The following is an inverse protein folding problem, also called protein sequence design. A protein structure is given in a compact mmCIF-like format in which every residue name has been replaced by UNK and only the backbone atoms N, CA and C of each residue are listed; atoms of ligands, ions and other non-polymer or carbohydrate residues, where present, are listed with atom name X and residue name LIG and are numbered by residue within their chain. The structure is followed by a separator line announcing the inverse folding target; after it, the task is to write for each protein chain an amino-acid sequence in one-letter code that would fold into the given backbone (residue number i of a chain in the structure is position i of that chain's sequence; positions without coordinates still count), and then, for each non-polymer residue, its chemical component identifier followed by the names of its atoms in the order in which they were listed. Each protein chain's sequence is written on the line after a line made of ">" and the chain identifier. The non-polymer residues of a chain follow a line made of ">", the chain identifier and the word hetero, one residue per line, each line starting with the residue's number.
data_IF_394147924553
#
_entry.id   IF_394147924553
#
_cell.length_a   1.000
_cell.length_b   1.000
_cell.length_c   1.000
_cell.angle_alpha   90.00
_cell.angle_beta   90.00
_cell.angle_gamma   90.00
#
_symmetry.space_group_name_H-M   'P 1'
#
loop_
_entity.id
_entity.type
_entity.pdbx_description
1 polymer ?
#
# COMPACT_ATOMS: atom_id res chain seq x y z
N UNK A 1 -4.09 18.43 34.92
CA UNK A 1 -4.06 17.36 33.47
C UNK A 1 -2.63 17.56 32.84
N UNK A 2 -1.87 16.67 32.57
CA UNK A 2 -0.13 16.80 32.41
C UNK A 2 -0.03 17.14 30.55
N UNK A 3 0.44 18.11 30.07
CA UNK A 3 1.03 18.60 28.90
C UNK A 3 0.96 17.27 27.86
N UNK A 4 1.57 15.92 28.40
CA UNK A 4 1.90 15.03 27.79
C UNK A 4 0.49 14.41 27.29
N UNK A 5 -0.39 14.63 28.40
CA UNK A 5 -1.93 13.91 28.01
C UNK A 5 -2.86 15.13 27.22
N UNK A 6 -2.12 16.09 26.71
CA UNK A 6 -2.96 16.79 25.69
C UNK A 6 -2.18 16.63 24.48
N UNK A 7 -0.97 16.13 23.90
CA UNK A 7 -0.16 16.07 23.05
C UNK A 7 -0.83 14.59 21.91
N UNK A 8 -1.06 13.32 23.02
CA UNK A 8 -1.57 12.24 22.70
C UNK A 8 -2.99 12.43 22.41
N UNK A 9 -3.61 12.94 23.24
CA UNK A 9 -5.18 13.08 22.40
C UNK A 9 -5.22 13.75 21.35
N UNK A 10 -4.41 14.96 20.92
CA UNK A 10 -4.29 16.02 19.60
C UNK A 10 -4.25 14.73 18.56
N UNK A 11 -2.83 13.52 18.35
CA UNK A 11 -2.80 13.16 17.70
C UNK A 11 -3.37 11.69 17.06
N UNK A 12 -4.55 11.21 18.54
CA UNK A 12 -5.43 10.42 18.47
C UNK A 12 -6.40 11.24 17.81
N UNK A 13 -7.01 12.23 17.88
CA UNK A 13 -7.98 13.27 16.97
C UNK A 13 -7.77 13.06 15.78
N UNK A 14 -6.32 13.80 15.39
CA UNK A 14 -6.19 13.19 14.12
C UNK A 14 -6.69 11.88 13.30
N UNK A 15 -5.79 11.02 14.13
CA UNK A 15 -5.94 9.46 14.03
C UNK A 15 -7.30 9.02 13.29
N UNK A 16 -8.07 9.56 14.19
CA UNK A 16 -9.65 9.32 14.50
C UNK A 16 -10.15 10.08 13.02
N UNK A 17 -10.00 11.34 12.82
CA UNK A 17 -10.24 11.91 11.66
C UNK A 17 -10.39 11.40 10.15
N UNK A 18 -8.98 11.10 10.38
CA UNK A 18 -8.35 10.17 9.26
C UNK A 18 -9.20 9.09 8.74
N UNK A 19 -9.70 8.24 9.77
CA UNK A 19 -10.25 6.95 9.81
C UNK A 19 -11.50 7.56 9.23
N UNK A 20 -12.14 8.14 10.01
CA UNK A 20 -13.96 8.75 9.67
C UNK A 20 -13.92 9.11 8.63
N UNK A 21 -12.88 9.75 7.79
CA UNK A 21 -12.85 10.32 6.55
C UNK A 21 -13.10 9.00 5.51
N UNK A 22 -12.31 8.21 5.40
CA UNK A 22 -12.28 6.98 4.61
C UNK A 22 -13.75 6.12 4.92
N UNK A 23 -14.13 5.83 6.51
CA UNK A 23 -15.30 5.00 6.37
C UNK A 23 -16.30 5.81 5.97
N UNK A 24 -16.82 7.03 6.47
CA UNK A 24 -17.58 7.73 5.63
C UNK A 24 -17.89 7.17 3.61
N UNK A 25 -16.81 7.20 3.01
CA UNK A 25 -16.76 6.64 1.73
C UNK A 25 -16.57 4.98 1.87
N UNK A 26 -16.33 4.40 2.81
CA UNK A 26 -16.19 2.94 3.21
C UNK A 26 -16.86 1.88 1.93
N UNK A 27 -18.32 2.27 1.63
CA UNK A 27 -18.51 1.60 0.70
C UNK A 27 -18.13 1.69 -0.82
N UNK A 28 -17.74 2.92 -1.73
CA UNK A 28 -16.63 3.07 -3.00
C UNK A 28 -15.40 3.01 -2.15
N UNK A 29 -14.46 2.88 -1.46
CA UNK A 29 -13.41 2.40 -1.31
C UNK A 29 -13.22 0.94 -1.37
N UNK A 30 -14.49 0.44 -0.83
CA UNK A 30 -14.02 -1.32 -0.54
C UNK A 30 -14.21 -1.90 -2.21
N UNK A 31 -15.94 -1.02 -2.51
CA UNK A 31 -16.57 -1.76 -4.16
C UNK A 31 -15.74 -1.73 -5.09
N UNK A 32 -14.87 -0.10 -4.94
CA UNK A 32 -14.12 -0.46 -6.95
C UNK A 32 -13.27 -1.35 -6.73
N UNK A 33 -12.26 -1.51 -5.78
CA UNK A 33 -11.00 -2.49 -5.91
C UNK A 33 -11.75 -3.78 -5.63
N UNK A 34 -12.21 -3.93 -5.02
CA UNK A 34 -13.35 -5.25 -4.93
C UNK A 34 -13.64 -6.21 -6.46
N UNK A 35 -14.51 -5.09 -7.02
CA UNK A 35 -14.78 -5.13 -8.83
C UNK A 35 -13.94 -5.38 -9.64
N UNK A 36 -12.72 -4.26 -9.29
CA UNK A 36 -11.24 -4.76 -10.05
C UNK A 36 -10.47 -5.65 -9.87
N UNK A 37 -10.74 -6.29 -8.76
CA UNK A 37 -9.76 -7.69 -8.02
C UNK A 37 -10.99 -9.02 -9.24
N UNK A 38 -11.97 -8.45 -9.08
CA UNK A 38 -12.75 -9.78 -9.29
C UNK A 38 -12.92 -9.47 -10.65
N UNK A 39 -13.10 -8.60 -11.69
CA UNK A 39 -12.72 -9.06 -13.12
C UNK A 39 -11.36 -9.06 -13.52
N UNK A 40 -9.92 -8.88 -12.96
CA UNK A 40 -9.23 -9.35 -13.12
C UNK A 40 -8.98 -10.90 -12.64
N UNK A 41 -9.50 -11.39 -11.86
CA UNK A 41 -9.39 -13.24 -11.41
C UNK A 41 -10.52 -13.48 -12.82
N UNK A 42 -11.72 -13.04 -13.11
CA UNK A 42 -12.38 -13.24 -14.17
C UNK A 42 -11.98 -13.86 -15.75
N UNK A 43 -11.02 -12.35 -15.41
CA UNK A 43 -10.31 -12.63 -16.97
C UNK A 43 -9.24 -13.17 -17.15
N UNK A 44 -8.32 -13.64 -16.37
CA UNK A 44 -7.13 -14.06 -16.45
C UNK A 44 -7.34 -15.50 -15.93
N UNK A 45 -8.09 -15.90 -15.29
CA UNK A 45 -8.63 -16.95 -14.90
C UNK A 45 -9.20 -17.76 -16.45
N UNK A 46 -9.93 -17.08 -17.31
CA UNK A 46 -10.52 -17.72 -18.31
C UNK A 46 -9.30 -17.92 -19.33
N UNK A 47 -8.33 -16.81 -19.26
CA UNK A 47 -7.68 -16.37 -20.86
C UNK A 47 -6.65 -17.28 -20.28
N UNK A 48 -5.73 -17.21 -19.44
CA UNK A 48 -4.66 -17.47 -19.03
C UNK A 48 -4.40 -18.93 -17.86
N UNK A 49 -6.07 -19.69 -17.16
CA UNK A 49 -5.63 -20.48 -16.23
C UNK A 49 -4.86 -21.94 -16.96
N UNK A 50 -5.25 -22.22 -18.76
CA UNK A 50 -5.20 -23.24 -19.36
C UNK A 50 -3.57 -23.42 -19.97
N UNK A 51 -2.93 -22.31 -19.95
CA UNK A 51 -1.98 -22.35 -20.78
C UNK A 51 -0.41 -22.00 -20.00
N UNK A 52 -0.98 -21.45 -18.68
CA UNK A 52 0.34 -20.34 -17.56
C UNK A 52 0.31 -21.29 -16.12
N UNK A 53 1.53 -22.29 -16.27
CA UNK A 53 1.75 -22.83 -14.86
C UNK A 53 3.15 -21.90 -14.34
N UNK A 54 2.69 -21.05 -12.87
CA UNK A 54 3.57 -20.26 -12.58
C UNK A 54 4.49 -20.82 -11.37
N UNK A 55 3.75 -22.16 -10.28
CA UNK A 55 4.15 -22.45 -9.50
C UNK A 55 3.80 -24.35 -9.81
N UNK A 56 4.96 -25.20 -9.43
CA UNK A 56 4.43 -26.42 -9.67
C UNK A 56 3.21 -26.62 -8.54
N UNK A 57 1.43 -27.32 -9.09
CA UNK A 57 0.85 -27.27 -8.46
C UNK A 57 -0.27 -26.13 -7.39
N UNK A 58 0.63 -25.37 -8.31
CA UNK A 58 -0.56 -24.04 -8.03
C UNK A 58 -1.17 -23.30 -9.14
N UNK A 59 -2.63 -23.44 -9.52
CA UNK A 59 -3.50 -23.38 -10.43
C UNK A 59 -2.98 -21.43 -10.38
N UNK A 60 -3.49 -21.28 -11.61
CA UNK A 60 -2.56 -19.89 -12.22
C UNK A 60 -3.89 -18.67 -11.28
N UNK A 61 -5.01 -19.18 -11.23
CA UNK A 61 -6.36 -18.63 -10.17
C UNK A 61 -5.83 -18.19 -8.57
N UNK A 62 -5.26 -19.36 -8.31
CA UNK A 62 -4.66 -19.10 -6.78
C UNK A 62 -3.48 -18.65 -6.71
N UNK A 63 -2.15 -18.01 -7.52
CA UNK A 63 -1.53 -17.14 -7.53
C UNK A 63 -1.83 -15.90 -8.02
N UNK A 64 -2.68 -15.72 -8.47
CA UNK A 64 -3.36 -14.34 -8.88
C UNK A 64 -3.56 -13.80 -7.63
N UNK A 65 -4.38 -14.06 -6.64
CA UNK A 65 -4.98 -13.46 -5.76
C UNK A 65 -4.09 -13.08 -4.29
N UNK A 66 -2.74 -13.69 -4.06
CA UNK A 66 -2.41 -12.89 -3.04
C UNK A 66 -1.91 -11.72 -3.61
N UNK A 67 -1.20 -11.51 -5.12
CA UNK A 67 -0.86 -10.35 -6.04
C UNK A 67 -2.26 -9.59 -5.88
N UNK A 68 -3.03 -9.63 -6.12
CA UNK A 68 -4.17 -8.84 -6.84
C UNK A 68 -4.71 -8.08 -4.77
N UNK A 69 -4.47 -9.15 -4.10
CA UNK A 69 -4.92 -8.15 -2.41
C UNK A 69 -3.59 -7.70 -2.62
N UNK A 70 -2.84 -7.65 -2.26
CA UNK A 70 -1.61 -6.82 -2.11
C UNK A 70 -1.26 -5.46 -2.78
N UNK A 71 -1.56 -5.50 -4.49
CA UNK A 71 -2.03 -4.61 -4.87
C UNK A 71 -2.81 -3.71 -4.54
N UNK A 72 -3.83 -3.96 -4.38
CA UNK A 72 -5.43 -3.17 -3.39
C UNK A 72 -4.69 -2.41 -2.62
N UNK A 73 -3.82 -3.29 -1.59
CA UNK A 73 -3.54 -2.55 0.09
C UNK A 73 -2.78 -2.09 -0.22
N UNK A 74 -1.70 -1.92 -0.94
CA UNK A 74 -0.75 -1.26 -1.28
C UNK A 74 -1.49 0.92 -2.14
N UNK A 75 -1.97 0.35 -2.81
CA UNK A 75 -2.87 1.27 -3.25
C UNK A 75 -3.82 2.27 -3.06
N UNK A 76 -4.50 1.46 -1.65
CA UNK A 76 -5.20 2.37 -0.54
C UNK A 76 -4.71 2.60 0.33
N UNK A 77 -3.49 2.44 0.69
CA UNK A 77 -2.58 3.02 1.43
C UNK A 77 -2.23 4.26 0.90
N UNK A 78 -1.50 4.50 -0.14
CA UNK A 78 -1.07 5.30 -0.95
C UNK A 78 -2.13 6.77 -0.43
N UNK A 79 -3.24 6.03 -1.19
CA UNK A 79 -4.41 6.65 -2.02
C UNK A 79 -5.05 7.62 -0.32
N UNK A 80 -4.39 6.92 0.69
CA UNK A 80 -5.83 7.25 1.74
C UNK A 80 -4.79 8.98 2.03
N UNK A 81 -3.28 8.74 2.33
CA UNK A 81 -2.55 9.57 2.79
C UNK A 81 -2.13 10.38 1.70
N UNK A 82 -2.38 10.14 0.65
CA UNK A 82 -1.76 10.90 -0.86
C UNK A 82 -3.30 12.31 -0.37
N UNK A 83 -4.18 11.58 -0.51
CA UNK A 83 -5.61 12.24 -0.46
C UNK A 83 -5.91 13.18 0.62
N UNK A 84 -5.75 12.84 1.45
CA UNK A 84 -5.65 13.42 3.08
C UNK A 84 -5.31 15.20 3.03
N UNK A 85 -3.88 14.84 2.25
CA UNK A 85 -2.94 15.62 1.96
C UNK A 85 -3.45 16.61 1.30
N UNK A 86 -3.39 16.27 -0.07
CA UNK A 86 -3.53 17.15 -1.29
C UNK A 86 -4.95 18.28 -1.08
N UNK A 87 -5.98 17.16 -0.29
CA UNK A 87 -7.14 18.04 -0.21
C UNK A 87 -7.65 18.89 1.10
N UNK A 88 -6.04 18.66 1.99
CA UNK A 88 -6.13 19.72 3.26
C UNK A 88 -5.62 21.05 2.40
N UNK A 89 -4.71 20.54 1.87
CA UNK A 89 -4.03 21.91 1.02
C UNK A 89 -4.66 22.76 0.10
N UNK A 90 -5.22 22.23 -0.85
CA UNK A 90 -6.26 22.89 -1.60
C UNK A 90 -7.38 23.24 -0.91
N UNK A 91 -7.90 22.74 0.39
CA UNK A 91 -8.76 23.54 0.94
C UNK A 91 -8.67 24.86 2.21
N UNK A 92 -7.13 25.00 2.40
CA UNK A 92 -6.78 25.55 2.96
C UNK A 92 -6.63 24.88 4.52
N UNK A 93 -7.28 24.04 4.64
CA UNK A 93 -7.19 23.04 5.72
C UNK A 93 -6.31 23.16 6.35
N UNK A 94 -4.90 22.77 6.12
CA UNK A 94 -3.47 22.19 6.48
C UNK A 94 -3.29 23.05 7.53
N UNK A 95 -3.43 24.57 7.73
CA UNK A 95 -2.86 25.16 7.94
C UNK A 95 -3.46 25.59 9.60
N UNK A 96 -4.97 25.04 9.90
CA UNK A 96 -5.63 24.48 10.91
C UNK A 96 -4.69 23.39 11.91
N UNK A 97 -4.49 22.34 10.94
CA UNK A 97 -3.86 21.05 11.77
C UNK A 97 -2.01 21.28 11.97
N UNK A 98 -1.43 22.40 11.24
CA UNK A 98 -0.84 22.58 11.34
C UNK A 98 -0.08 23.59 12.93
N UNK A 99 -1.40 24.66 12.97
CA UNK A 99 -1.23 25.41 14.15
C UNK A 99 -1.71 24.58 15.53
N UNK A 100 -2.15 23.14 14.93
CA UNK A 100 -1.91 22.15 16.86
C UNK A 100 -0.87 21.94 17.15
N UNK A 101 -0.42 21.76 18.13
CA UNK A 101 0.50 21.60 19.16
C UNK A 101 0.73 19.82 19.00
N UNK A 102 0.90 19.55 17.45
CA UNK A 102 1.46 18.22 17.48
C UNK A 102 2.88 18.24 16.45
N UNK A 103 4.09 17.30 16.97
CA UNK A 103 5.26 17.29 16.76
C UNK A 103 4.80 16.39 15.40
N UNK A 104 6.04 16.99 14.98
CA UNK A 104 5.89 16.45 13.25
C UNK A 104 5.67 14.59 13.28
N UNK A 105 6.51 14.20 14.01
CA UNK A 105 6.34 12.62 14.37
C UNK A 105 5.28 11.85 14.68
N UNK A 106 4.73 13.00 15.83
CA UNK A 106 3.21 12.59 15.81
C UNK A 106 1.92 12.69 14.85
N UNK A 107 2.17 13.73 13.85
CA UNK A 107 1.70 13.68 12.88
C UNK A 107 1.47 12.67 11.52
N UNK A 108 3.23 12.26 11.13
CA UNK A 108 3.64 11.35 10.53
C UNK A 108 2.43 10.28 10.99
N UNK A 109 2.79 9.74 12.37
CA UNK A 109 1.87 8.41 12.99
C UNK A 109 0.91 8.52 12.94
N UNK A 110 -0.09 9.71 13.10
CA UNK A 110 -1.21 9.52 12.77
C UNK A 110 -2.21 9.27 11.15
N UNK A 111 -1.47 9.81 10.62
CA UNK A 111 -1.46 9.72 9.28
C UNK A 111 -1.36 8.51 8.59
N UNK A 112 -0.04 7.91 8.65
CA UNK A 112 0.61 6.62 8.50
C UNK A 112 -0.48 5.39 9.15
N UNK A 113 -0.81 5.60 10.38
CA UNK A 113 -1.48 4.42 11.35
C UNK A 113 -2.69 4.49 10.24
N UNK A 114 -3.58 5.80 10.08
CA UNK A 114 -4.87 5.59 9.02
C UNK A 114 -4.94 4.99 7.60
N UNK A 115 -3.65 5.28 7.29
CA UNK A 115 -3.17 4.98 5.85
C UNK A 115 -3.21 3.31 5.76
N UNK A 116 -2.61 2.66 6.84
CA UNK A 116 -2.45 1.18 7.01
C UNK A 116 -3.36 0.41 7.43
N UNK A 117 -4.85 1.39 8.12
CA UNK A 117 -5.80 0.33 8.32
C UNK A 117 -6.81 0.54 6.91
N UNK A 118 -6.50 1.24 6.20
CA UNK A 118 -7.00 1.54 5.20
C UNK A 118 -7.30 0.73 4.31
N UNK A 119 -6.20 0.40 3.90
CA UNK A 119 -4.92 -0.16 2.84
C UNK A 119 -5.68 -1.90 3.92
N UNK A 120 -5.01 -1.94 5.08
CA UNK A 120 -4.79 -3.84 5.38
C UNK A 120 -6.74 -3.67 5.31
N UNK A 121 -7.60 -3.10 5.65
CA UNK A 121 -8.92 -3.21 5.54
C UNK A 121 -9.57 -3.69 4.03
N UNK A 122 -8.98 -3.03 3.16
CA UNK A 122 -9.31 -3.14 1.61
C UNK A 122 -8.75 -4.69 0.96
N UNK A 123 -7.42 -5.01 1.86
CA UNK A 123 -6.90 -5.88 1.15
C UNK A 123 -7.71 -6.91 2.17
N UNK A 124 -7.84 -7.24 2.96
CA UNK A 124 -8.91 -7.98 3.83
C UNK A 124 -9.99 -8.63 3.17
N UNK A 125 -10.62 -7.61 3.02
CA UNK A 125 -12.19 -8.04 2.07
C UNK A 125 -12.23 -8.26 0.75
N UNK A 126 -11.00 -8.03 -0.24
CA UNK A 126 -10.65 -8.97 -0.73
C UNK A 126 -10.31 -10.37 -1.35
N UNK A 127 -9.64 -10.40 0.32
CA UNK A 127 -9.05 -11.83 0.54
C UNK A 127 -10.51 -12.72 1.12
N UNK A 128 -11.58 -11.92 1.44
CA UNK A 128 -12.40 -12.93 2.02
C UNK A 128 -13.96 -12.95 1.10
N UNK A 129 -13.52 -12.32 -0.32
CA UNK A 129 -14.65 -12.28 -1.07
C UNK A 129 -13.94 -13.86 -2.41
N UNK A 130 -12.44 -13.54 -2.26
CA UNK A 130 -11.57 -14.10 -3.10
C UNK A 130 -11.91 -15.96 -2.32
N UNK A 131 -12.15 -16.11 -1.54
CA UNK A 131 -12.20 -17.72 -0.84
C UNK A 131 -13.51 -18.11 -1.22
N UNK A 132 -14.18 -17.54 -1.56
CA UNK A 132 -15.77 -18.16 -2.55
C UNK A 132 -15.33 -18.35 -3.67
N UNK A 133 -14.40 -18.48 -4.18
CA UNK A 133 -13.93 -18.08 -5.71
C UNK A 133 -12.85 -19.27 -5.57
N UNK A 134 -11.43 -19.40 -5.07
CA UNK A 134 -10.41 -20.21 -5.12
C UNK A 134 -10.23 -21.02 -3.36
N UNK A 135 -9.49 -21.61 -3.15
CA UNK A 135 -9.15 -22.09 -1.76
C UNK A 135 -7.40 -21.81 -2.02
N UNK A 136 -7.43 -20.61 -0.93
CA UNK A 136 -6.02 -20.01 -0.94
C UNK A 136 -5.47 -21.04 0.31
N UNK A 137 -4.67 -22.04 -0.11
CA UNK A 137 -3.65 -22.24 1.14
C UNK A 137 -3.16 -21.17 2.47
N UNK A 138 -3.03 -21.17 3.53
CA UNK A 138 -1.98 -20.42 3.71
C UNK A 138 -1.11 -21.24 5.23
N UNK A 139 0.54 -20.95 4.62
CA UNK A 139 1.40 -21.97 4.92
C UNK A 139 1.68 -21.17 5.94
N UNK A 140 2.26 -20.05 5.99
CA UNK A 140 2.68 -19.11 7.28
C UNK A 140 2.31 -17.98 7.33
N UNK A 141 1.32 -17.41 8.42
CA UNK A 141 0.49 -16.50 8.58
C UNK A 141 1.36 -15.14 8.87
N UNK A 142 2.53 -15.48 9.67
CA UNK A 142 3.85 -14.37 9.70
C UNK A 142 3.81 -13.64 8.82
N UNK A 143 4.47 -13.95 7.78
CA UNK A 143 5.09 -14.00 6.78
C UNK A 143 4.05 -12.97 6.02
N UNK A 144 2.59 -13.46 6.11
CA UNK A 144 0.92 -12.90 5.41
C UNK A 144 0.91 -11.33 6.19
N UNK A 145 1.23 -11.62 7.55
CA UNK A 145 1.08 -10.10 8.56
C UNK A 145 2.04 -9.21 8.59
N UNK A 146 3.51 -9.68 7.81
CA UNK A 146 4.31 -9.11 8.19
C UNK A 146 4.30 -7.76 6.95
N UNK A 147 4.72 -8.55 5.84
CA UNK A 147 4.35 -8.04 4.48
C UNK A 147 3.27 -7.12 4.39
N UNK A 148 1.98 -7.39 4.61
CA UNK A 148 0.98 -6.58 4.43
C UNK A 148 0.95 -5.38 5.54
N UNK A 149 1.53 -5.15 6.44
CA UNK A 149 1.93 -4.34 7.43
C UNK A 149 2.83 -3.27 7.04
N UNK A 150 4.20 -4.32 6.82
CA UNK A 150 5.13 -3.19 6.00
C UNK A 150 5.10 -2.84 4.69
N UNK A 151 4.25 -3.41 3.82
CA UNK A 151 3.58 -2.71 2.21
C UNK A 151 2.76 -1.63 2.79
N UNK A 152 1.47 -1.86 3.75
CA UNK A 152 0.61 -0.33 4.00
C UNK A 152 1.68 0.86 4.76
N UNK A 153 2.47 0.37 5.40
CA UNK A 153 3.50 1.41 5.83
C UNK A 153 4.14 1.98 4.81
N UNK A 154 4.82 1.19 4.30
CA UNK A 154 5.66 1.58 3.05
C UNK A 154 5.02 2.43 2.07
N UNK A 155 4.05 2.12 1.58
CA UNK A 155 2.98 2.98 0.58
C UNK A 155 2.20 3.92 1.27
N UNK A 156 2.20 3.96 2.54
CA UNK A 156 1.32 5.26 3.25
C UNK A 156 2.17 6.20 3.48
N UNK A 157 3.63 6.13 3.69
CA UNK A 157 4.77 6.79 3.63
C UNK A 157 5.18 7.77 2.99
N UNK A 158 4.82 6.66 1.20
CA UNK A 158 5.19 7.20 0.12
C UNK A 158 4.22 8.23 -0.19
N UNK A 159 3.08 7.89 -0.15
CA UNK A 159 1.57 8.50 -0.05
C UNK A 159 1.63 9.95 0.57
N UNK A 160 1.94 10.57 1.83
CA UNK A 160 2.26 10.94 2.69
C UNK A 160 3.13 12.06 1.71
N UNK A 161 5.02 11.76 1.38
CA UNK A 161 5.59 12.31 0.58
C UNK A 161 4.75 12.96 -0.43
N UNK A 162 4.30 12.21 -1.30
CA UNK A 162 3.67 12.92 -2.46
C UNK A 162 2.77 14.03 -2.14
N UNK A 163 1.71 13.70 -1.42
CA UNK A 163 0.74 14.48 -0.80
C UNK A 163 1.04 15.98 -0.03
N UNK A 164 2.26 15.82 0.40
CA UNK A 164 3.47 17.06 0.62
C UNK A 164 4.23 18.18 -0.50
N UNK A 165 4.42 16.96 -1.62
CA UNK A 165 5.32 17.76 -2.69
C UNK A 165 3.70 17.77 -3.50
N UNK A 166 2.48 17.71 -4.01
CA UNK A 166 1.69 17.86 -4.82
C UNK A 166 0.90 19.08 -4.41
N UNK A 167 0.81 20.03 -5.22
CA UNK A 167 0.13 21.14 -5.21
C UNK A 167 -1.34 21.10 -5.84
N UNK A 168 -1.75 20.81 -6.63
CA UNK A 168 -2.60 20.27 -7.56
C UNK A 168 -3.03 18.86 -7.37
N UNK A 169 -4.81 18.79 -7.35
CA UNK A 169 -5.06 17.19 -7.91
C UNK A 169 -4.36 16.24 -8.93
N UNK A 170 -4.17 16.90 -10.47
CA UNK A 170 -3.43 16.55 -11.19
C UNK A 170 -1.87 15.70 -11.37
N UNK A 171 -1.29 16.86 -10.60
CA UNK A 171 -0.31 16.62 -10.18
C UNK A 171 -0.39 14.87 -9.14
N UNK A 172 -1.19 14.85 -8.03
CA UNK A 172 -1.37 13.84 -7.58
C UNK A 172 -1.85 12.12 -8.75
N UNK A 173 -3.05 13.09 -9.68
CA UNK A 173 -2.71 11.58 -10.34
C UNK A 173 -1.90 11.28 -11.30
N UNK A 174 -1.42 12.11 -12.14
CA UNK A 174 0.06 11.71 -12.49
C UNK A 174 1.29 11.26 -11.81
N UNK A 175 1.30 11.45 -10.44
CA UNK A 175 2.11 10.76 -9.67
C UNK A 175 1.60 9.01 -9.88
N UNK A 176 0.27 9.05 -9.64
CA UNK A 176 -0.41 7.59 -9.17
C UNK A 176 -0.12 6.90 -10.65
N UNK A 177 -0.41 7.85 -11.97
CA UNK A 177 -0.46 7.00 -13.35
C UNK A 177 0.86 6.69 -13.48
N UNK A 178 2.13 7.80 -13.55
CA UNK A 178 3.26 7.15 -14.22
C UNK A 178 4.57 6.36 -12.66
N UNK A 179 4.39 6.61 -11.77
CA UNK A 179 5.60 6.24 -10.64
C UNK A 179 4.68 4.64 -10.47
N UNK A 180 3.00 5.17 -9.41
CA UNK A 180 2.80 3.90 -8.83
C UNK A 180 2.48 2.65 -10.15
N UNK A 181 1.26 2.86 -10.59
CA UNK A 181 0.79 1.90 -11.27
C UNK A 181 2.26 1.22 -12.69
N UNK A 182 2.92 1.73 -13.12
CA UNK A 182 4.17 0.72 -13.49
C UNK A 182 4.68 0.06 -12.57
N UNK A 183 5.20 0.54 -11.48
CA UNK A 183 5.72 0.43 -10.54
C UNK A 183 5.51 -1.11 -9.74
N UNK A 184 3.36 -1.18 -10.20
CA UNK A 184 2.46 -2.09 -9.67
C UNK A 184 2.66 -2.96 -10.60
N UNK A 185 2.98 -2.73 -12.08
CA UNK A 185 2.69 -3.51 -13.07
C UNK A 185 3.45 -4.80 -13.26
N UNK A 186 5.11 -4.11 -13.03
CA UNK A 186 6.27 -4.69 -12.97
C UNK A 186 6.67 -5.03 -11.88
N UNK A 187 6.00 -5.68 -10.58
CA UNK A 187 6.13 -5.98 -9.51
C UNK A 187 5.59 -7.69 -9.21
N UNK A 188 5.10 -8.15 -10.64
CA UNK A 188 5.31 -9.64 -10.58
C UNK A 188 3.75 -10.08 -9.83
N UNK A 189 2.90 -9.15 -10.07
CA UNK A 189 1.38 -9.54 -9.46
C UNK A 189 0.79 -10.49 -10.52
N UNK A 190 0.63 -10.44 -12.13
CA UNK A 190 -0.10 -11.43 -12.79
C UNK A 190 0.94 -12.39 -13.14
N UNK A 191 2.55 -12.37 -12.99
CA UNK A 191 3.29 -13.02 -13.68
C UNK A 191 4.90 -13.67 -12.45
N UNK A 192 5.53 -14.42 -12.75
CA UNK A 192 6.43 -14.65 -11.89
C UNK A 192 7.73 -14.03 -12.91
N UNK A 193 8.71 -13.23 -11.73
CA UNK A 193 9.79 -12.49 -12.28
C UNK A 193 10.42 -13.05 -13.50
N UNK A 194 10.78 -14.67 -12.85
CA UNK A 194 11.45 -15.65 -13.84
C UNK A 194 10.93 -15.80 -15.79
N UNK A 195 9.72 -15.52 -15.84
CA UNK A 195 8.74 -15.63 -17.12
C UNK A 195 9.23 -14.26 -17.91
N UNK A 196 9.90 -13.42 -16.91
CA UNK A 196 10.16 -12.07 -18.14
C UNK A 196 11.40 -11.98 -18.43
N UNK A 197 11.66 -11.55 -19.94
CA UNK A 197 13.39 -11.52 -20.72
C UNK A 197 14.30 -10.75 -19.59
N UNK A 198 15.30 -10.91 -19.39
CA UNK A 198 16.82 -10.72 -18.39
C UNK A 198 16.73 -9.43 -18.09
N UNK A 199 16.43 -8.49 -19.13
CA UNK A 199 16.31 -6.97 -18.74
C UNK A 199 15.45 -6.96 -17.60
N UNK A 200 14.22 -7.13 -18.02
CA UNK A 200 13.09 -6.87 -16.97
C UNK A 200 13.20 -7.55 -15.60
N UNK A 201 13.79 -8.63 -15.55
CA UNK A 201 13.88 -9.20 -14.26
C UNK A 201 14.81 -8.30 -13.75
N UNK A 202 16.05 -7.93 -14.41
CA UNK A 202 16.85 -7.04 -13.33
C UNK A 202 16.24 -5.47 -13.41
N UNK A 203 15.20 -4.90 -13.79
CA UNK A 203 14.38 -3.74 -13.62
C UNK A 203 13.30 -4.41 -12.50
N UNK A 204 13.02 -5.79 -12.04
CA UNK A 204 11.92 -5.75 -11.44
C UNK A 204 12.60 -5.99 -9.88
N UNK A 205 13.81 -6.40 -10.04
CA UNK A 205 14.99 -6.53 -8.96
C UNK A 205 14.91 -4.78 -8.12
N UNK A 206 14.97 -3.87 -8.58
CA UNK A 206 15.12 -2.71 -8.07
C UNK A 206 13.90 -1.80 -7.83
N UNK A 207 13.04 -2.42 -7.87
CA UNK A 207 11.14 -2.41 -7.84
C UNK A 207 11.11 -2.96 -6.49
N UNK A 208 10.69 -2.29 -5.22
CA UNK A 208 10.59 -2.79 -3.54
C UNK A 208 9.05 -3.01 -3.99
N UNK A 209 7.80 -3.17 -4.47
CA UNK A 209 6.68 -3.52 -4.80
C UNK A 209 6.85 -5.31 -4.99
N UNK A 210 8.05 -5.44 -6.29
CA UNK A 210 8.12 -6.64 -5.98
C UNK A 210 8.56 -7.68 -5.41
N UNK A 211 9.07 -6.81 -3.84
CA UNK A 211 9.52 -8.13 -2.97
C UNK A 211 8.34 -7.82 -2.05
N UNK A 212 7.81 -6.57 -2.00
CA UNK A 212 6.34 -6.90 -1.04
C UNK A 212 5.20 -8.25 -1.71
N UNK A 213 5.37 -7.87 -2.48
CA UNK A 213 4.42 -8.68 -2.90
C UNK A 213 4.30 -10.39 -2.90
N UNK A 214 5.93 -10.66 -3.78
CA UNK A 214 6.59 -12.24 -3.44
C UNK A 214 6.78 -12.41 -2.06
N UNK A 215 6.98 -11.62 -1.20
CA UNK A 215 7.05 -12.36 0.10
C UNK A 215 5.55 -12.38 1.02
N UNK A 216 4.68 -11.39 0.68
CA UNK A 216 3.25 -11.78 0.78
C UNK A 216 2.68 -13.44 0.34
N UNK A 217 2.93 -13.71 -0.98
CA UNK A 217 2.30 -14.48 -1.66
C UNK A 217 3.62 -15.82 -0.80
N UNK A 218 4.50 -15.68 -0.62
CA UNK A 218 5.28 -16.49 0.16
C UNK A 218 4.90 -17.33 1.48
N UNK A 219 3.90 -16.66 1.86
CA UNK A 219 2.95 -16.86 2.79
C UNK A 219 1.89 -17.40 2.87
N UNK A 220 1.36 -17.59 1.82
CA UNK A 220 -0.20 -18.64 1.35
C UNK A 220 0.79 -19.92 0.59
N UNK A 221 1.69 -19.47 -0.21
CA UNK A 221 2.02 -20.78 -0.61
C UNK A 221 3.80 -21.50 -0.63
N UNK A 222 4.22 -21.07 0.48
CA UNK A 222 5.71 -21.72 1.02
C UNK A 222 6.28 -21.38 -0.15
N UNK A 223 6.00 -20.74 -1.39
CA UNK A 223 6.77 -20.41 -2.31
C UNK A 223 7.16 -19.08 -3.08
N UNK A 224 8.21 -18.76 -3.65
CA UNK A 224 8.40 -17.44 -3.62
C UNK A 224 9.86 -17.14 -4.89
N UNK A 225 9.79 -16.50 -5.50
CA UNK A 225 10.59 -16.18 -6.85
C UNK A 225 12.18 -15.79 -6.23
N UNK A 226 11.88 -14.98 -4.73
CA UNK A 226 13.32 -15.00 -3.87
C UNK A 226 13.09 -15.07 -2.55
N UNK A 227 13.96 -15.41 -1.81
CA UNK A 227 13.74 -15.32 -0.31
C UNK A 227 13.14 -14.73 0.31
N UNK A 228 12.18 -14.83 1.25
CA UNK A 228 11.41 -13.46 2.05
C UNK A 228 12.05 -12.77 2.68
N UNK A 229 13.31 -13.71 3.57
CA UNK A 229 14.45 -13.09 4.15
C UNK A 229 14.81 -11.79 3.68
N UNK A 230 15.16 -12.08 2.66
CA UNK A 230 15.82 -10.79 1.06
C UNK A 230 14.78 -10.04 1.37
N UNK A 231 13.20 -10.14 0.71
CA UNK A 231 12.39 -9.17 0.56
C UNK A 231 11.82 -8.64 1.64
N UNK A 232 11.86 -9.05 2.73
CA UNK A 232 11.93 -8.59 4.33
C UNK A 232 13.39 -7.33 4.45
N UNK A 233 14.32 -7.28 4.31
CA UNK A 233 15.45 -6.60 4.39
C UNK A 233 15.36 -6.00 3.21
N UNK A 234 15.04 -5.87 1.89
CA UNK A 234 14.96 -4.91 1.19
C UNK A 234 13.67 -3.95 1.52
N UNK A 235 12.34 -4.06 1.70
CA UNK A 235 11.21 -3.47 2.37
C UNK A 235 11.44 -3.00 3.39
N UNK A 236 12.37 -3.05 4.56
CA UNK A 236 12.47 -2.34 5.41
C UNK A 236 13.52 -1.04 5.07
N UNK A 237 14.68 -1.67 4.65
CA UNK A 237 15.35 -0.50 3.91
C UNK A 237 14.90 0.56 3.31
N UNK A 238 13.49 0.23 2.12
CA UNK A 238 12.89 1.25 1.37
C UNK A 238 12.14 1.75 2.63
N UNK A 239 11.20 0.94 3.72
CA UNK A 239 10.47 1.59 4.20
C UNK A 239 11.20 2.90 5.38
N UNK A 240 12.78 2.58 5.83
CA UNK A 240 13.17 3.49 6.78
C UNK A 240 13.76 4.69 6.08
N UNK A 241 14.05 4.61 4.43
CA UNK A 241 14.40 5.46 3.88
C UNK A 241 13.37 6.01 3.36
N UNK A 242 12.44 5.74 3.04
CA UNK A 242 11.22 6.81 2.64
C UNK A 242 10.85 7.57 4.16
N UNK A 243 10.36 6.72 4.72
CA UNK A 243 10.20 7.53 6.31
C UNK A 243 11.44 8.39 7.00
N UNK A 244 12.79 8.43 6.88
CA UNK A 244 13.99 9.28 7.30
C UNK A 244 13.33 10.57 6.00
N UNK A 245 13.10 10.57 4.91
CA UNK A 245 12.41 11.58 3.96
C UNK A 245 11.26 12.29 4.22
N UNK A 246 10.29 11.55 4.37
CA UNK A 246 9.02 12.55 4.78
C UNK A 246 9.74 12.90 6.11
N UNK A 247 10.13 12.63 7.44
CA UNK A 247 10.37 13.05 8.64
C UNK A 247 10.98 14.56 8.35
N UNK A 248 11.94 14.46 7.33
CA UNK A 248 12.65 15.52 7.00
C UNK A 248 12.09 16.51 6.03
N UNK A 249 10.93 16.51 5.33
CA UNK A 249 10.27 17.35 4.61
C UNK A 249 9.27 18.11 5.83
N UNK A 250 8.39 16.82 6.80
CA UNK A 250 7.61 17.49 8.11
C UNK A 250 8.74 18.51 8.63
N UNK A 251 9.87 18.41 8.68
CA UNK A 251 10.15 19.07 10.15
C UNK A 251 10.70 20.45 9.77
N UNK A 252 11.35 20.56 8.13
CA UNK A 252 11.39 21.57 7.36
C UNK A 252 9.87 22.69 7.20
N UNK A 253 8.88 21.86 7.25
CA UNK A 253 7.77 22.21 6.50
C UNK A 253 7.82 22.48 4.82
N UNK A 254 8.78 21.83 4.32
CA UNK A 254 8.77 22.01 2.87
C UNK A 254 7.14 21.84 2.27
N UNK A 255 6.46 22.65 1.58
CA UNK A 255 5.54 23.35 0.94
C UNK A 255 4.72 22.95 1.80
N UNK A 256 4.49 22.69 3.18
CA UNK A 256 3.33 22.96 4.09
C UNK A 256 3.02 24.17 4.43
N UNK A 257 3.88 25.32 4.60
CA UNK A 257 3.91 26.29 5.38
C UNK A 257 4.60 27.35 4.10
N UNK A 258 3.28 27.36 2.96
CA UNK A 258 3.25 28.54 1.83
C UNK A 258 2.60 29.61 2.13
#
# INVERSE_FOLDING_TARGET
>A
MSLMNQKWRGTYTLFKKEVLRFWRVAFQTVASPVLTALLYLLIFSHVLASHVQVYENVPYTAFLIPGLIMMSLLQNAFANSSSSLIQSKVMGNIVFILLTPLSYLQFYMALLAAAMIRGLFVGFVIYLVALFFVDLPIVHVGWILTFAVLGSALLGTFGIIAGIWADKFDQMAAFQNFVIMPLTFLSGVFYSIHSLPPFWQVVSKFNPFFYMIDGFRFGFFGKGDVSPWLSLVVVIGFLLGLAWVCLKMLKSGYKLRG
#
